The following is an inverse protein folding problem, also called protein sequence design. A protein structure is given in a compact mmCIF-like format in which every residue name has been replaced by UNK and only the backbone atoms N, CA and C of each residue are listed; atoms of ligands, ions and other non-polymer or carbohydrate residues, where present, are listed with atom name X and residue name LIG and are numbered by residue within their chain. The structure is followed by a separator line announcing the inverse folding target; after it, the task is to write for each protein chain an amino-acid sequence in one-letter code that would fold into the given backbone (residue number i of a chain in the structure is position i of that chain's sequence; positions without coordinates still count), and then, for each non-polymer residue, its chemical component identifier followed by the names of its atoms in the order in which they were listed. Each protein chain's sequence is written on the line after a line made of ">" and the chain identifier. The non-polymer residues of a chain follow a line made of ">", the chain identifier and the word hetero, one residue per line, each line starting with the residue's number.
data_IF_782536163950
#
_entry.id   IF_782536163950
#
_cell.length_a   1.000
_cell.length_b   1.000
_cell.length_c   1.000
_cell.angle_alpha   90.00
_cell.angle_beta   90.00
_cell.angle_gamma   90.00
#
_symmetry.space_group_name_H-M   'P 1'
#
loop_
_entity.id
_entity.type
_entity.pdbx_description
1 polymer ?
#
# COMPACT_ATOMS: atom_id res chain seq x y z
N UNK A 1 -20.71 -17.83 0.70
CA UNK A 1 -20.10 -17.18 -0.31
C UNK A 1 -19.07 -16.18 0.39
N UNK A 2 -18.06 -16.55 -0.40
CA UNK A 2 -16.66 -15.07 -0.67
C UNK A 2 -15.74 -15.60 -0.99
N UNK A 3 -16.02 -15.79 -2.58
CA UNK A 3 -14.98 -15.24 -4.09
C UNK A 3 -14.75 -14.16 -4.49
N UNK A 4 -14.10 -13.13 -3.50
CA UNK A 4 -13.24 -11.72 -4.15
C UNK A 4 -12.01 -11.74 -3.10
N UNK A 5 -10.81 -11.83 -3.83
CA UNK A 5 -9.34 -11.50 -3.49
C UNK A 5 -9.08 -10.57 -4.29
N UNK A 6 -8.83 -10.82 -5.21
CA UNK A 6 -8.56 -9.00 -5.92
C UNK A 6 -9.17 -9.15 -7.34
N UNK A 7 -9.84 -7.63 -7.35
CA UNK A 7 -10.28 -8.13 -8.61
C UNK A 7 -8.86 -6.92 -9.79
N UNK A 8 -9.26 -7.19 -11.48
CA UNK A 8 -8.27 -6.53 -11.79
C UNK A 8 -9.14 -5.32 -13.58
N UNK A 9 -9.11 -4.36 -13.09
CA UNK A 9 -9.63 -3.49 -14.27
C UNK A 9 -8.92 -2.56 -14.92
N UNK A 10 -9.20 -2.39 -15.83
CA UNK A 10 -7.90 -1.59 -16.94
C UNK A 10 -8.54 0.37 -16.37
N UNK A 11 -7.81 0.91 -16.39
CA UNK A 11 -8.19 2.63 -16.49
C UNK A 11 -7.14 3.38 -15.44
N UNK A 12 -7.67 4.11 -15.21
CA UNK A 12 -6.94 5.06 -14.01
C UNK A 12 -7.65 5.19 -12.56
N UNK A 13 -6.48 4.66 -11.57
CA UNK A 13 -6.64 4.77 -10.51
C UNK A 13 -7.33 5.82 -9.45
N UNK A 14 -7.66 6.97 -10.34
CA UNK A 14 -8.21 8.02 -9.22
C UNK A 14 -9.73 8.12 -9.90
N UNK A 15 -9.73 7.33 -10.84
CA UNK A 15 -11.16 7.48 -11.20
C UNK A 15 -12.36 6.18 -10.59
N UNK A 16 -11.21 5.77 -9.27
CA UNK A 16 -12.05 5.34 -7.93
C UNK A 16 -13.63 5.63 -7.65
N UNK A 17 -14.62 5.39 -7.25
CA UNK A 17 -15.88 5.53 -6.67
C UNK A 17 -15.41 6.28 -5.48
N UNK A 18 -16.57 7.35 -5.32
CA UNK A 18 -16.16 8.28 -3.78
C UNK A 18 -16.29 7.28 -2.71
N UNK A 19 -15.57 7.84 -1.69
CA UNK A 19 -15.81 7.19 0.13
C UNK A 19 -15.29 5.98 -0.22
N UNK A 20 -13.86 5.69 -1.01
CA UNK A 20 -13.13 4.94 -1.11
C UNK A 20 -11.84 5.01 -0.76
N UNK A 21 -10.73 3.73 -0.48
CA UNK A 21 -9.29 4.62 -0.21
C UNK A 21 -8.46 4.19 -1.08
N UNK A 22 -7.50 5.17 -1.66
CA UNK A 22 -6.75 4.40 -2.31
C UNK A 22 -5.53 4.34 -1.75
N UNK A 23 -4.98 3.08 -2.31
CA UNK A 23 -4.03 2.36 -1.72
C UNK A 23 -2.85 2.39 -2.88
N UNK A 24 -1.49 3.01 -2.35
CA UNK A 24 0.16 3.09 -2.75
C UNK A 24 0.80 2.99 -2.15
N UNK A 25 2.23 2.47 -2.49
CA UNK A 25 3.40 2.21 -2.07
C UNK A 25 4.51 3.56 -2.12
N UNK A 26 4.94 3.61 -0.75
CA UNK A 26 5.79 4.60 -0.15
C UNK A 26 6.96 4.33 -0.10
N UNK A 27 8.32 5.28 0.12
CA UNK A 27 9.44 4.62 1.42
C UNK A 27 9.08 5.75 2.26
N UNK A 28 9.69 5.40 3.28
CA UNK A 28 9.64 5.99 4.58
C UNK A 28 10.99 7.73 4.42
N UNK A 29 11.18 8.27 3.35
CA UNK A 29 11.77 9.40 3.17
C UNK A 29 11.64 10.79 3.08
N UNK A 30 10.68 10.77 4.00
CA UNK A 30 9.82 11.59 5.33
C UNK A 30 10.70 11.66 6.49
N UNK A 31 11.11 12.33 6.19
CA UNK A 31 12.57 11.96 7.44
C UNK A 31 12.31 12.09 8.96
N UNK A 32 11.95 10.75 9.14
CA UNK A 32 12.04 10.16 10.93
C UNK A 32 13.11 9.40 11.29
N UNK A 33 14.21 9.77 10.89
CA UNK A 33 15.60 9.37 10.95
C UNK A 33 16.11 10.02 12.63
N UNK A 34 15.45 10.66 13.22
CA UNK A 34 16.56 11.88 13.71
C UNK A 34 15.34 12.73 15.09
N UNK A 35 15.68 12.96 15.77
CA UNK A 35 15.02 13.66 17.14
C UNK A 35 13.94 13.10 17.33
N UNK A 36 12.66 13.80 17.67
CA UNK A 36 11.42 12.97 18.18
C UNK A 36 10.89 12.54 17.08
N UNK A 37 11.53 12.61 15.82
CA UNK A 37 10.77 11.58 14.52
C UNK A 37 11.51 10.10 15.00
N UNK A 38 12.46 9.70 15.39
CA UNK A 38 12.94 8.73 15.61
C UNK A 38 12.10 7.86 16.18
N UNK A 39 12.09 8.65 17.68
CA UNK A 39 11.29 7.85 19.06
C UNK A 39 10.20 7.66 18.22
N UNK A 40 9.11 8.65 17.71
CA UNK A 40 7.90 7.74 17.11
C UNK A 40 7.78 7.34 16.13
N UNK A 41 8.91 7.08 15.30
CA UNK A 41 9.19 5.68 14.58
C UNK A 41 9.49 4.33 15.51
N UNK A 42 10.17 4.34 17.00
CA UNK A 42 10.19 3.18 17.02
C UNK A 42 9.06 2.75 18.27
N UNK A 43 8.39 3.79 18.57
CA UNK A 43 7.41 3.57 19.23
C UNK A 43 5.73 3.38 19.17
N UNK A 44 5.62 3.59 17.86
CA UNK A 44 4.78 3.54 16.55
C UNK A 44 5.15 3.51 14.88
N UNK A 45 5.40 2.08 14.89
CA UNK A 45 5.90 1.52 13.77
C UNK A 45 4.38 1.83 13.23
N UNK A 46 4.02 2.44 12.60
CA UNK A 46 2.82 2.40 11.78
C UNK A 46 3.10 2.29 10.44
N UNK A 47 3.14 1.06 9.68
CA UNK A 47 3.25 0.39 8.31
C UNK A 47 2.43 1.28 7.40
N UNK A 48 1.01 1.78 7.69
CA UNK A 48 0.16 2.69 6.92
C UNK A 48 0.08 3.90 7.79
N UNK A 49 -0.27 4.69 7.17
CA UNK A 49 -0.29 6.20 6.96
C UNK A 49 -1.65 6.46 6.41
N UNK A 50 -2.93 6.24 7.20
CA UNK A 50 -4.47 6.45 6.72
C UNK A 50 -4.50 8.25 6.71
N UNK A 51 -4.82 8.87 5.40
CA UNK A 51 -4.99 10.05 5.21
C UNK A 51 -6.79 10.29 4.54
N UNK A 52 -7.18 10.93 5.69
CA UNK A 52 -8.78 11.08 4.98
C UNK A 52 -8.59 12.40 4.31
N UNK A 53 -9.73 12.27 2.97
CA UNK A 53 -10.33 13.01 1.88
C UNK A 53 -11.31 13.42 1.86
N UNK A 54 -11.63 14.15 1.13
CA UNK A 54 -13.15 14.83 0.70
C UNK A 54 -13.59 13.95 -0.18
N UNK A 55 -13.05 13.05 -1.04
CA UNK A 55 -13.51 12.15 -2.36
C UNK A 55 -13.24 10.87 -1.78
N UNK A 56 -11.44 10.83 -1.42
CA UNK A 56 -11.21 9.42 -1.23
C UNK A 56 -9.97 9.50 -0.11
N UNK A 57 -9.82 8.74 0.66
CA UNK A 57 -8.96 8.33 1.29
C UNK A 57 -7.40 8.11 0.90
N UNK A 58 -6.53 8.24 1.82
CA UNK A 58 -5.13 7.86 0.47
C UNK A 58 -4.44 6.89 1.77
N UNK A 59 -4.46 5.67 1.43
CA UNK A 59 -3.08 4.75 2.65
C UNK A 59 -2.09 4.80 2.23
N UNK A 60 -0.87 5.22 2.48
CA UNK A 60 0.58 5.01 1.83
C UNK A 60 1.23 3.79 2.90
N UNK A 61 1.28 2.97 2.70
CA UNK A 61 2.01 1.86 2.92
C UNK A 61 3.55 1.87 2.98
N UNK A 62 4.04 1.92 4.32
CA UNK A 62 5.79 2.07 4.29
C UNK A 62 6.32 0.98 3.66
N UNK A 63 6.80 0.62 2.56
CA UNK A 63 7.33 -0.84 2.32
C UNK A 63 8.61 -0.70 1.42
N UNK A 64 9.40 0.28 1.88
CA UNK A 64 10.74 0.58 1.87
C UNK A 64 11.38 1.94 2.50
N UNK A 65 12.65 1.65 3.22
CA UNK A 65 12.82 3.30 3.51
C UNK A 65 13.66 3.71 2.95
N UNK A 66 14.06 3.48 1.74
CA UNK A 66 14.79 4.65 0.47
C UNK A 66 13.96 3.89 -0.53
N UNK A 67 14.79 4.70 -1.61
CA UNK A 67 13.72 4.53 -3.09
C UNK A 67 15.02 4.83 -4.04
N UNK A 68 14.49 4.30 -5.56
CA UNK A 68 16.00 4.20 -6.30
C UNK A 68 17.23 3.22 -5.92
N UNK A 69 18.17 3.67 -6.46
CA UNK A 69 19.24 2.46 -6.10
C UNK A 69 19.57 2.06 -4.71
N UNK A 70 19.03 3.14 -3.65
CA UNK A 70 18.90 2.67 -2.28
C UNK A 70 17.95 2.21 -1.65
N UNK A 71 16.92 1.82 -2.22
CA UNK A 71 15.65 0.94 -1.86
C UNK A 71 16.07 -0.25 -1.42
N UNK A 72 15.08 -0.70 -0.40
CA UNK A 72 15.61 -1.82 0.10
C UNK A 72 15.16 -3.22 -0.63
N UNK A 73 15.45 -4.63 -0.05
CA UNK A 73 15.28 -5.64 -0.84
C UNK A 73 14.43 -5.90 -1.08
N UNK A 74 13.72 -7.05 -2.45
CA UNK A 74 12.87 -7.32 -2.87
C UNK A 74 11.95 -8.30 -1.31
N UNK A 75 13.00 -9.03 -0.99
CA UNK A 75 12.30 -9.66 0.44
C UNK A 75 12.05 -8.42 1.53
N UNK A 76 12.67 -7.85 2.30
CA UNK A 76 12.61 -6.71 2.74
C UNK A 76 10.99 -5.75 2.53
N UNK A 77 10.90 -5.39 1.76
CA UNK A 77 9.91 -4.92 1.34
C UNK A 77 8.61 -5.70 1.38
N UNK A 78 8.61 -6.70 0.80
CA UNK A 78 7.50 -8.05 0.73
C UNK A 78 7.54 -8.08 2.19
N UNK A 79 8.30 -7.85 3.27
CA UNK A 79 7.91 -7.90 4.77
C UNK A 79 6.92 -6.96 5.09
N UNK A 80 7.88 -5.40 5.07
CA UNK A 80 7.00 -4.58 5.36
C UNK A 80 5.94 -4.21 4.54
N UNK A 81 5.40 -4.83 3.21
CA UNK A 81 4.44 -4.61 2.53
C UNK A 81 3.19 -5.31 3.56
N UNK A 82 3.58 -6.87 3.86
CA UNK A 82 2.58 -7.28 4.98
C UNK A 82 2.34 -6.93 6.34
N UNK A 83 2.72 -5.88 6.68
CA UNK A 83 3.03 -5.41 7.90
C UNK A 83 2.12 -4.11 7.59
N UNK A 84 2.44 -2.99 6.87
CA UNK A 84 1.72 -2.32 6.08
C UNK A 84 0.26 -2.44 5.67
N UNK A 85 0.07 -3.19 4.92
CA UNK A 85 -1.41 -3.97 4.94
C UNK A 85 -2.18 -4.73 5.76
N UNK A 86 -1.46 -5.23 6.62
CA UNK A 86 -2.43 -5.54 8.13
C UNK A 86 -2.44 -4.19 8.81
N UNK A 87 -1.89 -3.18 8.80
CA UNK A 87 -1.78 -1.76 9.52
C UNK A 87 -3.37 -1.24 8.78
N UNK A 88 -3.57 -1.34 7.55
CA UNK A 88 -4.72 -1.00 6.81
C UNK A 88 -5.86 -1.56 7.27
N UNK A 89 -5.46 -2.64 6.87
CA UNK A 89 -6.91 -3.18 7.59
C UNK A 89 -7.56 -2.90 8.97
N UNK A 90 -6.40 -2.88 9.79
CA UNK A 90 -6.81 -2.51 11.24
C UNK A 90 -7.42 -0.99 11.35
N UNK A 91 -6.89 -0.19 10.47
CA UNK A 91 -7.45 1.16 10.62
C UNK A 91 -9.05 1.34 9.72
N UNK A 92 -8.59 0.55 8.80
CA UNK A 92 -10.13 0.74 7.79
C UNK A 92 -11.21 -0.25 8.63
N UNK A 93 -11.86 0.31 9.76
CA UNK A 93 -12.70 -0.05 10.40
C UNK A 93 -14.00 0.66 9.54
N UNK A 94 -13.95 1.34 8.80
CA UNK A 94 -15.37 1.90 8.02
C UNK A 94 -15.80 0.56 7.13
N UNK A 95 -14.79 -0.28 7.01
CA UNK A 95 -14.78 -0.97 5.30
C UNK A 95 -15.13 -0.58 4.52
N UNK A 96 -13.88 0.80 3.83
CA UNK A 96 -13.82 1.08 2.72
C UNK A 96 -13.65 0.38 1.39
N UNK A 97 -14.06 0.50 0.41
CA UNK A 97 -13.74 -0.24 -0.52
C UNK A 97 -12.02 0.18 -0.84
N UNK A 98 -11.34 -0.51 -0.90
CA UNK A 98 -10.06 -0.37 -1.67
C UNK A 98 -9.47 -0.49 -2.84
N UNK A 99 -8.84 0.64 -3.54
CA UNK A 99 -8.22 0.63 -5.01
C UNK A 99 -7.12 1.06 -5.14
N UNK A 100 -6.21 0.06 -5.75
CA UNK A 100 -4.93 0.17 -6.11
C UNK A 100 -4.27 0.06 -7.12
N UNK A 101 -3.07 1.00 -7.89
CA UNK A 101 -2.42 0.14 -8.62
C UNK A 101 -1.31 -1.03 -8.01
N UNK A 102 -0.58 -1.48 -9.38
CA UNK A 102 -0.08 -2.54 -9.12
C UNK A 102 1.64 -1.87 -8.34
N UNK A 103 1.28 -1.80 -7.15
CA UNK A 103 1.96 -1.06 -5.97
C UNK A 103 3.39 -2.10 -6.22
N UNK A 104 4.62 -1.28 -5.86
CA UNK A 104 5.79 -2.06 -5.47
C UNK A 104 6.16 -2.83 -7.15
N UNK A 105 5.49 -2.96 -8.05
CA UNK A 105 6.05 -3.19 -9.43
C UNK A 105 6.63 -2.46 -10.11
N UNK A 106 6.92 -0.57 -9.82
CA UNK A 106 7.23 0.34 -10.63
C UNK A 106 8.46 0.67 -9.69
N UNK A 107 9.00 1.27 -9.37
CA UNK A 107 10.07 1.76 -8.83
C UNK A 107 11.11 1.04 -7.63
N UNK A 108 9.98 0.04 -7.06
CA UNK A 108 10.16 -0.79 -6.06
C UNK A 108 10.88 -2.04 -6.70
N UNK A 109 10.74 -2.18 -8.07
CA UNK A 109 10.76 -3.43 -9.05
C UNK A 109 10.90 -4.43 -8.10
N UNK A 110 9.53 -4.65 -7.24
CA UNK A 110 9.51 -6.28 -6.74
C UNK A 110 8.33 -6.63 -7.66
N UNK A 111 8.59 -8.35 -8.33
CA UNK A 111 7.27 -8.63 -9.40
C UNK A 111 5.76 -8.70 -9.06
N UNK A 112 5.12 -7.93 -9.02
CA UNK A 112 3.96 -7.81 -8.98
C UNK A 112 3.10 -9.55 -8.36
N UNK A 113 3.59 -10.29 -8.61
CA UNK A 113 2.95 -11.87 -8.35
C UNK A 113 3.25 -11.98 -7.22
N UNK A 114 4.14 -11.14 -6.36
CA UNK A 114 5.15 -11.48 -5.23
C UNK A 114 3.75 -10.93 -4.07
N UNK A 115 4.16 -9.56 -4.54
CA UNK A 115 2.88 -8.69 -3.62
C UNK A 115 1.80 -9.61 -3.77
N UNK A 116 0.56 -9.39 -5.05
CA UNK A 116 0.07 -10.10 -5.09
C UNK A 116 -0.47 -11.76 -4.32
N UNK A 117 0.46 -12.18 -3.69
CA UNK A 117 0.99 -13.89 -2.95
C UNK A 117 0.37 -13.24 -1.66
N UNK A 118 1.14 -11.97 -0.93
CA UNK A 118 0.77 -11.03 0.34
C UNK A 118 -0.30 -10.79 0.18
N UNK A 119 -1.10 -10.55 -0.73
CA UNK A 119 -2.38 -10.20 -0.41
C UNK A 119 -3.73 -10.91 -0.47
N UNK A 120 -3.57 -12.13 -1.18
CA UNK A 120 -3.95 -13.03 -1.15
C UNK A 120 -3.92 -14.14 0.12
N UNK A 121 -2.49 -13.93 0.99
CA UNK A 121 -2.87 -14.55 1.85
C UNK A 121 -3.26 -14.09 2.82
N UNK A 122 -3.37 -12.57 3.12
CA UNK A 122 -3.78 -12.11 4.11
C UNK A 122 -5.85 -11.56 4.23
N UNK A 123 -5.74 -12.59 2.71
CA UNK A 123 -7.24 -12.38 2.27
C UNK A 123 -8.02 -10.83 2.50
N UNK A 124 -7.31 -9.85 1.72
CA UNK A 124 -7.67 -8.68 1.24
C UNK A 124 -8.53 -8.88 0.26
N UNK A 125 -9.72 -7.81 -0.30
CA UNK A 125 -9.98 -7.21 -1.02
C UNK A 125 -9.87 -6.29 -1.47
N UNK A 126 -9.36 -6.00 -2.69
CA UNK A 126 -8.97 -5.13 -3.65
C UNK A 126 -9.23 -4.76 -5.28
N UNK A 127 -9.36 -3.56 -5.70
CA UNK A 127 -9.70 -3.49 -6.95
C UNK A 127 -8.26 -3.29 -6.93
N UNK A 128 -7.67 -3.32 -7.99
CA UNK A 128 -6.09 -2.97 -8.91
C UNK A 128 -6.48 -3.39 -10.27
N UNK A 129 -6.08 -1.60 -10.69
CA UNK A 129 -6.04 -1.04 -11.92
C UNK A 129 -4.92 -1.28 -12.87
N UNK A 130 -4.94 -1.33 -13.84
CA UNK A 130 -3.87 -1.71 -14.83
C UNK A 130 -3.92 -0.16 -15.95
N UNK A 131 -3.20 0.30 -15.99
CA UNK A 131 -3.03 1.01 -17.05
C UNK A 131 -3.65 0.38 -18.56
N UNK A 132 -4.20 1.01 -19.43
CA UNK A 132 -4.02 0.89 -20.84
C UNK A 132 -2.79 0.84 -21.84
N UNK A 133 -2.81 0.06 -21.94
CA UNK A 133 -1.38 -0.70 -22.76
C UNK A 133 -0.73 0.69 -23.00
N UNK A 134 1.05 0.76 -21.74
CA UNK A 134 1.88 1.34 -22.40
C UNK A 134 3.03 1.10 -23.22
#
# INVERSE_FOLDING_TARGET
>A
MSKLKLSYITGDLFAAPANSILVHACNTKGSWGAGIALAFKEKYPSHCLLIPGDTHDIACLFTSIAYGRRKDSPSEILSATRTSVQDLIRQNVGQKPLHACRFNSGKFAVPWVDTEAILKELEVSMVIYVPEDA
#
